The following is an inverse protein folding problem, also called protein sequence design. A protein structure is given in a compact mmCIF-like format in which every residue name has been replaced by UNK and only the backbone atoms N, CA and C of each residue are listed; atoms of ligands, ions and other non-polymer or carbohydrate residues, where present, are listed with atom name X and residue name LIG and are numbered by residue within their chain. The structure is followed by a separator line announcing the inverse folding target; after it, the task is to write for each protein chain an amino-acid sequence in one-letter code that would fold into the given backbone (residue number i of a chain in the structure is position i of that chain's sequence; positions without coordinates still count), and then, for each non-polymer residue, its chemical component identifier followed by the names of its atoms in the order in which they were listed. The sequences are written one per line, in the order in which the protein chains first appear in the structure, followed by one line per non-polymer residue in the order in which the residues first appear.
data_IF_603276088284
#
_entry.id   IF_603276088284
#
_cell.length_a   1.000
_cell.length_b   1.000
_cell.length_c   1.000
_cell.angle_alpha   90.00
_cell.angle_beta   90.00
_cell.angle_gamma   90.00
#
_symmetry.space_group_name_H-M   'P 1'
#
loop_
_entity.id
_entity.type
_entity.pdbx_description
1 polymer ?
#
# COMPACT_ATOMS: atom_id res chain seq x y z
N UNK A 1 -7.49 -27.49 -3.21
CA UNK A 1 -6.35 -26.57 -2.76
C UNK A 1 -6.86 -25.18 -3.02
N UNK A 2 -7.02 -24.23 -2.47
CA UNK A 2 -7.32 -22.71 -2.44
C UNK A 2 -5.55 -21.90 -2.69
N UNK A 3 -5.43 -21.35 -4.24
CA UNK A 3 -4.18 -20.94 -4.21
C UNK A 3 -3.15 -20.50 -3.32
N UNK A 4 -2.20 -20.42 -2.44
CA UNK A 4 -1.22 -19.97 -1.58
C UNK A 4 -1.26 -19.05 -2.60
N UNK A 5 -1.04 -18.55 -3.88
CA UNK A 5 -1.11 -17.39 -4.33
C UNK A 5 -1.83 -15.49 -4.09
N UNK A 6 -3.07 -16.25 -3.19
CA UNK A 6 -4.01 -15.04 -3.17
C UNK A 6 -3.08 -14.52 -1.86
N UNK A 7 -2.83 -15.39 -0.81
CA UNK A 7 -2.10 -14.79 0.51
C UNK A 7 -1.42 -13.90 0.46
N UNK A 8 -0.33 -13.83 -0.36
CA UNK A 8 0.68 -13.01 -0.56
C UNK A 8 -0.57 -11.44 -0.80
N UNK A 9 -0.71 -11.48 -1.76
CA UNK A 9 -1.80 -10.24 -1.93
C UNK A 9 -2.75 -9.59 -0.63
N UNK A 10 -3.33 -11.07 -0.25
CA UNK A 10 -3.91 -10.30 1.19
C UNK A 10 -3.30 -9.76 2.34
N UNK A 11 -2.19 -10.30 2.53
CA UNK A 11 -0.88 -9.81 3.43
C UNK A 11 -0.72 -8.26 2.92
N UNK A 12 -0.65 -8.16 2.23
CA UNK A 12 0.10 -7.03 1.64
C UNK A 12 -1.37 -5.75 1.29
N UNK A 13 -2.79 -6.21 1.32
CA UNK A 13 -3.86 -5.41 1.42
C UNK A 13 -4.17 -5.19 2.68
N UNK A 14 -3.61 -6.06 4.11
CA UNK A 14 -4.19 -5.53 5.14
C UNK A 14 -2.86 -4.53 5.73
N UNK A 15 -1.68 -4.77 5.28
CA UNK A 15 -0.20 -3.78 5.64
C UNK A 15 -0.58 -2.31 5.07
N UNK A 16 -1.22 -1.99 4.13
CA UNK A 16 -2.07 -1.08 3.12
C UNK A 16 -3.12 -0.46 3.95
N UNK A 17 -3.97 -0.88 4.37
CA UNK A 17 -4.93 -0.21 4.86
C UNK A 17 -5.32 -0.33 6.85
N UNK A 18 -4.62 -1.26 7.23
CA UNK A 18 -4.69 -1.61 8.90
C UNK A 18 -3.28 -0.83 9.64
N UNK A 19 -2.07 -0.76 8.45
CA UNK A 19 -0.52 -0.24 9.28
C UNK A 19 -0.43 1.06 8.70
N UNK A 20 0.71 1.81 9.39
CA UNK A 20 1.46 2.57 9.54
C UNK A 20 2.72 2.85 10.73
N UNK A 21 3.26 3.91 10.59
CA UNK A 21 4.07 4.31 11.53
C UNK A 21 4.29 4.09 12.92
N UNK A 22 2.83 4.61 13.03
CA UNK A 22 2.51 4.82 14.44
C UNK A 22 1.34 3.36 14.97
N UNK A 23 0.91 2.52 14.03
CA UNK A 23 -0.03 1.24 14.39
C UNK A 23 0.97 -0.07 13.42
N UNK A 24 1.91 -0.38 13.92
CA UNK A 24 2.59 -1.86 13.14
C UNK A 24 1.88 -3.04 13.66
N UNK A 25 1.68 -3.66 12.31
CA UNK A 25 1.21 -5.19 12.72
C UNK A 25 2.05 -6.27 13.13
N UNK A 26 2.45 -7.40 14.20
CA UNK A 26 3.10 -8.55 14.22
C UNK A 26 2.08 -9.33 13.43
N UNK A 27 2.97 -10.31 13.26
CA UNK A 27 2.79 -11.35 12.35
C UNK A 27 1.77 -12.44 12.54
N UNK A 28 1.57 -12.29 14.47
CA UNK A 28 0.49 -12.76 14.13
C UNK A 28 -0.60 -12.22 14.34
N UNK A 29 -0.48 -10.65 14.34
CA UNK A 29 -2.29 -10.21 14.07
C UNK A 29 -2.68 -10.39 12.78
N UNK A 30 -1.99 -10.15 12.31
CA UNK A 30 -2.26 -10.23 10.63
C UNK A 30 -2.60 -12.04 9.94
N UNK A 31 -1.90 -13.31 10.77
CA UNK A 31 -2.77 -14.56 10.48
C UNK A 31 -3.87 -14.23 11.66
N UNK A 32 -4.00 -13.90 12.13
CA UNK A 32 -5.47 -13.63 13.01
C UNK A 32 -6.79 -13.17 11.97
N UNK A 33 -6.27 -12.19 11.50
CA UNK A 33 -6.83 -11.09 10.82
C UNK A 33 -7.49 -12.13 9.32
N UNK A 34 -6.45 -12.69 8.66
CA UNK A 34 -6.67 -13.49 7.83
C UNK A 34 -7.77 -14.57 8.42
N UNK A 35 -7.87 -14.97 9.30
CA UNK A 35 -8.04 -16.68 10.02
C UNK A 35 -9.82 -16.93 9.27
N UNK A 36 -10.18 -15.62 8.91
CA UNK A 36 -11.79 -16.47 8.29
C UNK A 36 -11.71 -16.39 7.22
N UNK A 37 -11.07 -15.81 6.26
CA UNK A 37 -10.90 -15.90 4.99
C UNK A 37 -9.63 -17.22 4.36
N UNK A 38 -8.67 -16.42 4.88
CA UNK A 38 -7.70 -17.68 4.66
C UNK A 38 -6.67 -18.09 5.90
N UNK A 39 -6.83 -19.18 6.81
CA UNK A 39 -6.34 -19.65 7.76
C UNK A 39 -4.80 -19.62 7.06
N UNK A 40 -4.25 -19.13 8.11
CA UNK A 40 -2.15 -19.35 8.05
C UNK A 40 -1.71 -19.20 8.99
N UNK A 41 -0.40 -20.02 9.63
CA UNK A 41 0.59 -19.65 10.33
C UNK A 41 1.09 -17.98 10.15
N UNK A 42 1.92 -17.65 11.31
CA UNK A 42 2.56 -16.43 12.08
C UNK A 42 4.50 -16.80 10.86
N UNK A 43 4.29 -17.81 10.45
CA UNK A 43 5.41 -18.36 9.97
C UNK A 43 5.23 -18.05 8.15
N UNK A 44 4.22 -18.38 7.91
CA UNK A 44 3.48 -18.31 6.38
C UNK A 44 3.49 -16.67 6.07
N UNK A 45 2.90 -16.32 7.17
CA UNK A 45 3.16 -14.72 6.96
C UNK A 45 4.04 -13.98 6.78
N UNK A 46 4.99 -14.15 7.70
CA UNK A 46 6.61 -13.93 8.10
C UNK A 46 7.23 -14.11 6.86
N UNK A 47 7.20 -14.82 5.87
CA UNK A 47 7.83 -15.59 4.58
C UNK A 47 7.10 -14.57 3.32
N UNK A 48 5.85 -14.44 3.43
CA UNK A 48 5.09 -13.38 2.40
C UNK A 48 5.80 -12.00 2.65
N UNK A 49 5.49 -11.56 3.68
CA UNK A 49 6.20 -10.17 3.98
C UNK A 49 7.75 -10.15 3.58
N UNK A 50 9.00 -10.87 3.77
CA UNK A 50 9.92 -11.18 3.13
C UNK A 50 9.77 -11.26 1.43
N UNK A 51 8.99 -11.50 0.74
CA UNK A 51 9.06 -11.54 -0.65
C UNK A 51 8.34 -10.25 -0.93
N UNK A 52 7.23 -9.76 -0.41
CA UNK A 52 7.17 -8.62 -0.69
C UNK A 52 8.17 -7.29 -0.72
N UNK A 53 9.04 -7.66 0.25
CA UNK A 53 10.09 -6.60 0.65
C UNK A 53 11.00 -7.17 -0.33
N UNK A 54 11.25 -8.31 -1.01
CA UNK A 54 12.04 -8.86 -1.95
C UNK A 54 12.08 -8.11 -3.35
N UNK A 55 10.75 -7.85 -3.59
CA UNK A 55 9.91 -7.50 -4.91
C UNK A 55 9.56 -5.76 -4.93
N UNK A 56 9.87 -5.19 -3.67
CA UNK A 56 10.26 -4.06 -3.59
C UNK A 56 8.91 -2.69 -2.61
N UNK A 57 7.90 -3.70 -2.30
CA UNK A 57 7.69 -3.11 -1.00
C UNK A 57 8.14 -2.55 0.01
N UNK A 58 7.79 -1.25 0.73
CA UNK A 58 8.54 -0.35 1.21
C UNK A 58 7.96 -0.68 3.03
N UNK A 59 8.05 -2.24 3.18
CA UNK A 59 7.61 -2.82 4.26
C UNK A 59 8.46 -2.66 5.73
N UNK A 60 8.47 -1.52 6.56
CA UNK A 60 9.43 -1.30 7.63
C UNK A 60 8.96 -2.46 8.72
N UNK A 61 10.23 -2.94 9.34
CA UNK A 61 10.13 -3.99 10.07
C UNK A 61 10.47 -3.03 11.78
N UNK A 62 9.60 -3.06 12.65
CA UNK A 62 9.97 -2.04 14.10
C UNK A 62 10.34 -3.29 15.11
N UNK A 63 9.93 -2.90 16.58
CA UNK A 63 9.96 -3.69 17.45
C UNK A 63 8.50 -4.21 18.01
N UNK A 64 7.45 -3.49 17.60
CA UNK A 64 6.04 -3.70 17.86
C UNK A 64 5.68 -4.54 16.50
N UNK A 65 5.91 -4.50 15.14
CA UNK A 65 5.81 -5.08 14.05
C UNK A 65 6.23 -4.89 12.86
N UNK A 66 5.31 -4.95 11.70
CA UNK A 66 5.51 -4.66 10.46
C UNK A 66 4.24 -3.30 9.91
N UNK A 67 4.67 -2.51 9.05
CA UNK A 67 4.01 -1.44 8.43
C UNK A 67 4.73 -0.87 6.74
N UNK A 68 3.55 -0.74 6.37
CA UNK A 68 3.77 -0.19 4.54
C UNK A 68 4.29 0.99 4.78
N UNK A 69 5.64 1.81 4.53
CA UNK A 69 5.63 2.37 4.75
C UNK A 69 5.50 3.40 3.09
N UNK A 70 4.98 4.60 3.44
CA UNK A 70 4.85 5.46 2.27
C UNK A 70 3.06 5.64 1.94
N UNK A 71 2.40 6.75 2.43
CA UNK A 71 1.54 7.36 1.15
C UNK A 71 2.70 8.19 0.88
N UNK A 72 3.14 8.34 -0.71
CA UNK A 72 3.96 8.50 -1.68
C UNK A 72 3.88 9.84 -1.01
N UNK A 73 2.82 11.14 -0.78
CA UNK A 73 2.83 12.50 -0.67
C UNK A 73 1.78 11.89 0.73
N UNK A 74 2.10 13.17 1.06
CA UNK A 74 1.29 13.64 2.61
C UNK A 74 -0.46 14.56 1.47
N UNK A 75 -1.37 14.53 2.16
CA UNK A 75 -2.75 15.17 1.72
C UNK A 75 -2.08 17.19 0.88
N UNK A 76 -1.36 17.53 0.99
CA UNK A 76 -0.33 19.37 1.23
C UNK A 76 0.36 18.47 -0.01
N UNK A 77 0.66 17.60 0.03
CA UNK A 77 1.48 17.39 -1.65
C UNK A 77 0.79 16.76 -2.47
N UNK A 78 -0.47 15.89 -2.25
CA UNK A 78 -1.08 15.57 -3.49
C UNK A 78 -2.04 16.76 -3.91
N UNK A 79 -2.63 17.52 -3.00
CA UNK A 79 -3.57 19.08 -3.52
C UNK A 79 -2.33 19.50 -4.38
N UNK A 80 -0.69 19.90 -3.67
CA UNK A 80 -0.16 20.79 -4.69
C UNK A 80 0.62 20.20 -5.82
N UNK A 81 0.83 19.00 -6.27
CA UNK A 81 0.65 17.95 -7.61
C UNK A 81 -0.42 18.33 -7.98
N UNK A 82 -1.82 18.25 -7.84
CA UNK A 82 -3.00 18.18 -8.81
C UNK A 82 -3.50 19.64 -8.95
N UNK A 83 -3.14 20.54 -8.56
CA UNK A 83 -3.38 22.11 -8.64
C UNK A 83 -2.24 22.57 -9.30
N UNK A 84 -1.02 21.91 -9.33
CA UNK A 84 0.30 22.33 -10.22
C UNK A 84 -0.07 21.67 -11.65
N UNK A 85 -0.66 20.38 -12.20
CA UNK A 85 -1.16 20.00 -13.16
C UNK A 85 -2.34 20.83 -13.41
N UNK A 86 -3.52 21.34 -12.98
CA UNK A 86 -4.72 21.81 -13.87
C UNK A 86 -4.13 23.52 -14.18
N UNK A 87 -3.12 24.70 -13.12
CA UNK A 87 -2.62 25.88 -13.38
C UNK A 87 -1.46 25.57 -14.25
N UNK A 88 -1.09 24.77 -14.63
CA UNK A 88 0.21 24.50 -15.78
C UNK A 88 0.37 25.28 -17.26
N UNK A 89 0.85 26.28 -17.36
CA UNK A 89 0.98 26.84 -18.83
C UNK A 89 1.46 25.52 -19.57
N UNK A 90 1.78 24.75 -19.50
CA UNK A 90 2.35 23.79 -20.53
C UNK A 90 1.01 23.56 -21.61
N UNK A 91 1.49 23.12 -23.48
CA UNK A 91 0.62 22.83 -23.98
C UNK A 91 0.30 20.69 -23.40
N UNK A 92 -1.31 20.89 -22.97
CA UNK A 92 -1.40 19.83 -22.38
C UNK A 92 -2.48 19.04 -24.01
N UNK A 93 -2.19 17.89 -24.63
CA UNK A 93 -2.33 16.96 -25.83
C UNK A 93 -3.95 16.83 -25.34
N UNK A 94 -4.22 16.90 -24.18
CA UNK A 94 -5.91 16.43 -23.32
C UNK A 94 -6.42 17.33 -22.73
N UNK A 95 -7.28 17.12 -22.01
CA UNK A 95 -8.50 17.74 -20.84
C UNK A 95 -7.66 17.79 -19.45
N UNK A 96 -7.23 18.51 -19.37
CA UNK A 96 -7.15 18.89 -17.85
C UNK A 96 -7.51 18.29 -16.64
N UNK A 97 -8.57 18.17 -16.39
CA UNK A 97 -9.66 17.65 -15.61
C UNK A 97 -9.27 16.27 -16.12
N UNK A 98 -9.26 15.38 -17.11
CA UNK A 98 -9.53 14.23 -17.11
C UNK A 98 -8.05 13.86 -16.59
N UNK A 99 -7.06 14.88 -16.96
CA UNK A 99 -5.47 14.22 -16.41
C UNK A 99 -5.42 14.18 -14.99
N UNK A 100 -6.33 15.31 -14.18
CA UNK A 100 -6.06 15.01 -13.14
C UNK A 100 -7.07 14.06 -11.92
N UNK A 101 -7.81 13.87 -12.76
CA UNK A 101 -8.82 13.16 -12.15
C UNK A 101 -7.74 11.18 -12.16
N UNK A 102 -7.36 11.02 -13.46
CA UNK A 102 -6.65 9.87 -13.48
C UNK A 102 -5.03 10.25 -12.49
N UNK A 103 -5.13 11.01 -12.41
CA UNK A 103 -3.84 11.65 -11.10
C UNK A 103 -3.85 11.15 -9.72
N UNK A 104 -5.11 11.53 -9.57
CA UNK A 104 -5.86 11.58 -8.18
C UNK A 104 -5.96 10.26 -7.81
N UNK A 105 -6.22 9.38 -9.09
CA UNK A 105 -6.63 7.88 -8.71
C UNK A 105 -5.26 7.44 -8.74
N UNK A 106 -4.30 7.69 -8.78
CA UNK A 106 -2.78 7.56 -8.96
C UNK A 106 -1.80 7.22 -7.42
N UNK A 107 -2.03 8.53 -7.33
CA UNK A 107 -1.62 9.05 -5.76
C UNK A 107 -2.58 8.70 -5.02
N UNK A 108 -3.78 8.31 -4.85
CA UNK A 108 -4.57 7.74 -4.05
C UNK A 108 -3.89 6.36 -3.67
N UNK A 109 -3.36 5.63 -4.72
CA UNK A 109 -2.65 4.25 -4.56
C UNK A 109 -1.46 4.23 -4.11
N UNK A 110 -1.58 3.57 -3.05
CA UNK A 110 -0.15 2.89 -2.16
C UNK A 110 0.17 1.61 -2.72
N UNK A 111 1.51 1.93 -3.69
CA UNK A 111 2.40 0.94 -4.70
C UNK A 111 1.26 -0.22 -5.27
N UNK A 112 2.58 -0.30 -6.04
CA UNK A 112 1.59 -1.15 -7.41
C UNK A 112 3.27 -2.44 -7.30
#
# INVERSE_FOLDING_TARGET
MQPKKYLILLILKILESESDETHPLTQSQIARDLSEIFPCDRKTVCRNIAFLKKIGYPIIKTSKGFYLQGKRFSLNEREFILQSVLTSSLPCPSDKGELVNRLSELLDKIYR
#
